data_IF_857715885027
#
_entry.id   IF_857715885027
#
_cell.length_a   1.000
_cell.length_b   1.000
_cell.length_c   1.000
_cell.angle_alpha   90.00
_cell.angle_beta   90.00
_cell.angle_gamma   90.00
#
_symmetry.space_group_name_H-M   'P 1'
#
loop_
_entity.id
_entity.type
_entity.pdbx_description
1 polymer ?
#
# COMPACT_ATOMS: atom_id res chain seq x y z
N UNK A 1 -4.76 7.78 -17.50
CA UNK A 1 -3.12 7.42 -16.38
C UNK A 1 -3.43 5.89 -15.71
N UNK A 2 -2.79 4.84 -16.22
CA UNK A 2 -2.79 3.90 -15.56
C UNK A 2 -2.46 4.14 -13.74
N UNK A 3 -3.66 3.99 -13.16
CA UNK A 3 -3.26 4.07 -11.28
C UNK A 3 -2.73 2.75 -11.03
N UNK A 4 -2.53 1.74 -11.50
CA UNK A 4 -1.91 0.39 -11.18
C UNK A 4 -0.46 0.46 -11.07
N UNK A 5 -0.14 1.18 -12.54
CA UNK A 5 1.71 1.52 -12.57
C UNK A 5 1.86 2.60 -11.34
N UNK A 6 1.36 3.23 -11.05
CA UNK A 6 1.72 4.46 -10.26
C UNK A 6 1.95 3.77 -8.95
N UNK A 7 0.63 2.85 -8.52
CA UNK A 7 0.67 2.00 -7.42
C UNK A 7 2.01 0.68 -6.88
N UNK A 8 2.19 0.34 -8.61
CA UNK A 8 3.67 -0.36 -8.33
C UNK A 8 4.68 0.42 -8.26
N UNK A 9 4.99 1.45 -8.52
CA UNK A 9 6.31 2.36 -8.29
C UNK A 9 6.50 2.85 -6.80
N UNK A 10 5.48 3.15 -6.55
CA UNK A 10 4.99 3.11 -4.83
C UNK A 10 5.30 2.06 -3.82
N UNK A 11 4.98 0.94 -4.22
CA UNK A 11 5.00 -0.48 -3.77
C UNK A 11 6.73 -0.57 -3.74
N UNK A 12 7.39 -0.17 -5.06
CA UNK A 12 8.97 -0.02 -5.14
C UNK A 12 9.54 0.94 -4.38
N UNK A 13 9.12 1.94 -4.21
CA UNK A 13 9.16 2.83 -3.55
C UNK A 13 9.21 2.67 -1.56
N UNK A 14 8.33 2.17 -1.16
CA UNK A 14 7.91 1.33 0.21
C UNK A 14 9.16 0.27 -0.06
N UNK A 15 9.70 -0.21 -0.75
CA UNK A 15 10.56 -1.36 -0.47
C UNK A 15 10.25 -2.70 -0.37
N UNK A 16 8.71 -2.38 -0.94
CA UNK A 16 7.77 -3.99 -0.82
C UNK A 16 7.68 -5.24 -1.53
N UNK A 17 8.85 -3.96 -3.28
CA UNK A 17 8.31 -4.74 -4.44
C UNK A 17 9.91 -4.15 -4.65
N UNK A 18 11.18 -5.20 -5.12
CA UNK A 18 12.13 -4.91 -6.11
C UNK A 18 11.98 -3.87 -6.95
N UNK A 19 13.22 -3.22 -7.37
CA UNK A 19 12.88 -2.23 -8.87
C UNK A 19 13.02 -2.97 -9.95
N UNK A 20 13.42 -4.36 -10.63
CA UNK A 20 13.77 -4.75 -11.31
C UNK A 20 12.46 -6.23 -11.07
N UNK A 21 11.28 -5.72 -10.39
CA UNK A 21 10.24 -6.66 -10.46
C UNK A 21 9.25 -7.26 -12.20
N UNK A 22 8.53 -8.34 -12.29
CA UNK A 22 8.04 -8.36 -13.34
C UNK A 22 6.79 -7.10 -13.75
N UNK A 23 6.43 -6.68 -12.53
CA UNK A 23 5.05 -5.53 -12.33
C UNK A 23 5.51 -4.17 -13.17
N UNK A 24 6.90 -3.95 -13.00
CA UNK A 24 7.72 -3.05 -13.92
C UNK A 24 8.30 -3.04 -15.44
N UNK A 25 7.77 -4.18 -16.17
CA UNK A 25 8.25 -4.26 -17.68
C UNK A 25 7.09 -3.81 -18.19
N UNK A 26 7.47 -3.49 -19.28
CA UNK A 26 6.35 -2.42 -20.50
C UNK A 26 5.21 -3.56 -20.86
N UNK A 27 5.29 -5.01 -20.88
CA UNK A 27 4.59 -5.77 -21.09
C UNK A 27 3.47 -5.90 -19.95
N UNK A 28 3.67 -5.13 -18.65
CA UNK A 28 3.04 -6.05 -17.29
C UNK A 28 1.34 -5.69 -17.39
N UNK A 29 1.14 -6.33 -17.00
CA UNK A 29 -0.76 -5.93 -16.71
C UNK A 29 -0.86 -5.67 -15.13
N UNK A 30 -2.16 -5.07 -15.13
CA UNK A 30 -3.15 -4.94 -13.60
C UNK A 30 -2.86 -6.41 -13.04
N UNK A 31 -3.23 -7.10 -13.67
CA UNK A 31 -3.58 -8.83 -13.33
C UNK A 31 -2.07 -9.27 -12.92
N UNK A 32 -1.10 -8.69 -13.15
CA UNK A 32 0.48 -9.11 -12.54
C UNK A 32 0.78 -8.53 -11.30
N UNK A 33 0.13 -7.27 -11.26
CA UNK A 33 0.07 -6.63 -10.16
C UNK A 33 -0.99 -7.38 -8.74
N UNK A 34 -1.95 -7.56 -9.12
CA UNK A 34 -2.81 -7.95 -8.30
C UNK A 34 -2.35 -9.46 -8.19
N UNK A 35 -1.99 -10.33 -8.94
CA UNK A 35 -1.35 -11.76 -8.29
C UNK A 35 -0.28 -11.44 -7.18
N UNK A 36 0.46 -10.40 -7.68
CA UNK A 36 1.43 -9.97 -6.52
C UNK A 36 0.90 -9.97 -5.27
N UNK A 37 -0.18 -9.30 -5.03
CA UNK A 37 -0.64 -8.93 -3.87
C UNK A 37 -1.65 -10.11 -3.51
N UNK A 38 -2.22 -10.90 -4.05
CA UNK A 38 -3.29 -11.65 -3.71
C UNK A 38 -2.74 -12.08 -2.27
N UNK A 39 -1.69 -12.51 -2.21
CA UNK A 39 -1.42 -13.48 -0.73
C UNK A 39 -1.58 -12.48 0.54
N UNK A 40 -1.74 -11.46 0.44
CA UNK A 40 -1.63 -10.69 1.37
C UNK A 40 -0.29 -9.84 2.18
N UNK A 41 0.52 -11.02 1.82
CA UNK A 41 1.89 -10.80 2.78
C UNK A 41 2.49 -9.59 2.02
N UNK A 42 2.70 -9.12 0.85
CA UNK A 42 3.13 -8.20 0.69
C UNK A 42 2.43 -6.89 1.36
N UNK A 43 1.42 -7.15 1.50
CA UNK A 43 0.33 -5.90 2.23
C UNK A 43 0.33 -5.71 3.84
N UNK A 44 0.77 -6.88 4.17
CA UNK A 44 1.51 -6.65 5.47
C UNK A 44 2.14 -6.10 5.44
N UNK A 45 3.67 -6.48 4.48
CA UNK A 45 4.97 -5.68 4.99
C UNK A 45 5.08 -4.38 4.57
N UNK A 46 4.32 -4.12 3.62
CA UNK A 46 3.94 -2.70 3.46
C UNK A 46 3.79 -1.89 4.58
N UNK A 47 2.58 -2.41 5.47
CA UNK A 47 2.05 -1.72 6.80
C UNK A 47 3.52 -1.68 7.72
N UNK A 48 3.88 -2.48 7.41
CA UNK A 48 5.14 -2.25 8.31
C UNK A 48 6.61 -1.68 8.16
N UNK A 49 6.70 -1.04 6.59
CA UNK A 49 7.33 -0.46 6.27
C UNK A 49 7.12 0.84 6.18
N UNK A 50 6.10 1.35 6.60
CA UNK A 50 5.58 2.45 6.49
C UNK A 50 5.00 2.64 8.24
N UNK A 51 5.15 1.80 9.51
CA UNK A 51 5.25 2.07 10.39
C UNK A 51 5.43 0.96 11.24
N UNK A 52 6.85 0.54 11.87
CA UNK A 52 7.84 -0.15 12.26
C UNK A 52 6.94 -0.68 13.45
N UNK A 53 6.78 -2.15 13.58
CA UNK A 53 6.03 -2.77 14.35
C UNK A 53 4.09 -3.21 14.75
N UNK A 54 3.57 -2.77 12.77
CA UNK A 54 2.42 -2.08 12.85
C UNK A 54 1.71 -3.75 13.02
N UNK A 55 2.10 -4.84 11.92
CA UNK A 55 1.97 -5.78 12.06
C UNK A 55 2.68 -6.93 12.97
N UNK A 56 2.78 -8.20 13.42
CA UNK A 56 3.92 -9.15 13.93
C UNK A 56 3.93 -10.18 12.97
N UNK A 57 4.39 -9.94 11.77
CA UNK A 57 5.09 -11.03 10.22
C UNK A 57 5.09 -12.15 11.09
N UNK A 58 5.28 -12.58 12.53
CA UNK A 58 4.88 -14.42 12.95
C UNK A 58 3.49 -14.39 13.37
N UNK A 59 2.52 -13.24 13.05
CA UNK A 59 1.21 -13.66 12.86
C UNK A 59 0.36 -14.06 11.42
N UNK A 60 1.28 -13.56 10.56
CA UNK A 60 0.75 -13.66 8.74
C UNK A 60 1.33 -14.74 8.57
N UNK A 61 0.74 -15.76 7.46
CA UNK A 61 1.30 -16.92 6.37
C UNK A 61 2.21 -16.60 5.83
N UNK A 62 3.17 -16.66 5.48
CA UNK A 62 4.28 -16.17 4.92
C UNK A 62 4.22 -16.89 3.39
N UNK A 63 4.19 -18.53 3.99
CA UNK A 63 4.07 -19.64 2.75
C UNK A 63 2.45 -20.02 2.64
N UNK A 64 2.00 -19.44 2.37
CA UNK A 64 0.26 -19.76 2.32
C UNK A 64 -0.20 -21.15 1.85
N UNK A 65 0.79 -21.22 0.79
CA UNK A 65 0.93 -22.66 0.05
C UNK A 65 -0.32 -22.57 -0.87
N UNK A 66 -1.04 -21.16 -1.32
CA UNK A 66 -2.25 -21.31 -1.83
C UNK A 66 -3.56 -21.31 -1.56
N UNK A 67 -3.63 -21.83 0.26
CA UNK A 67 -5.10 -21.99 0.80
C UNK A 67 -5.40 -20.22 1.04
N UNK A 68 -6.38 -20.97 0.09
CA UNK A 68 -7.62 -19.67 0.25
C UNK A 68 -7.56 -19.19 1.57
N UNK A 69 -7.80 -20.03 2.65
CA UNK A 69 -8.36 -19.07 4.05
C UNK A 69 -7.03 -18.41 4.75
N UNK A 70 -5.48 -18.71 4.29
CA UNK A 70 -4.08 -18.26 4.79
C UNK A 70 -4.41 -16.67 4.22
N UNK A 71 -4.07 -16.84 2.79
CA UNK A 71 -4.45 -15.30 1.93
C UNK A 71 -5.41 -14.65 2.89
N UNK A 72 -6.61 -15.20 2.71
CA UNK A 72 -8.14 -14.29 3.24
C UNK A 72 -7.67 -13.86 4.92
N UNK A 73 -7.00 -14.77 5.46
CA UNK A 73 -6.61 -14.32 6.92
C UNK A 73 -5.59 -13.07 6.95
N UNK A 74 -4.91 -13.02 5.72
CA UNK A 74 -3.28 -12.02 5.85
C UNK A 74 -4.23 -10.92 5.65
N UNK A 75 -5.12 -11.00 4.36
CA UNK A 75 -5.85 -9.75 3.70
C UNK A 75 -6.54 -8.97 4.67
N UNK A 76 -7.48 -9.79 5.62
CA UNK A 76 -7.90 -9.33 6.25
C UNK A 76 -7.44 -8.97 7.94
N UNK A 77 -6.29 -9.38 7.97
CA UNK A 77 -5.25 -8.77 8.98
C UNK A 77 -4.58 -7.61 8.25
N UNK A 78 -4.22 -7.20 7.20
CA UNK A 78 -3.96 -5.89 6.58
C UNK A 78 -5.21 -4.63 6.68
N UNK A 79 -6.32 -5.46 6.49
CA UNK A 79 -7.50 -4.31 6.41
C UNK A 79 -7.97 -3.91 8.17
N UNK A 80 -7.77 -4.93 9.22
CA UNK A 80 -7.75 -4.38 10.26
C UNK A 80 -6.97 -3.27 10.42
N UNK A 81 -5.56 -3.89 10.69
CA UNK A 81 -4.97 -2.86 11.08
C UNK A 81 -4.73 -1.16 10.32
N UNK A 82 -5.23 -1.06 9.20
CA UNK A 82 -5.20 -0.24 7.95
C UNK A 82 -6.44 0.65 9.38
N UNK A 83 -7.47 0.19 9.17
CA UNK A 83 -8.67 0.36 10.36
C UNK A 83 -8.20 1.26 11.82
N UNK A 84 -7.09 0.23 12.23
CA UNK A 84 -7.29 0.72 13.77
C UNK A 84 -5.86 1.41 13.68
N UNK A 85 -5.08 1.57 13.05
CA UNK A 85 -3.19 2.36 13.18
C UNK A 85 -3.88 3.57 12.20
N UNK A 86 -3.71 3.32 10.78
CA UNK A 86 -4.14 4.33 10.05
C UNK A 86 -5.00 5.34 10.14
N UNK A 87 -6.42 4.78 10.69
CA UNK A 87 -7.73 5.34 10.98
C UNK A 87 -8.37 5.42 9.31
N UNK A 88 -8.43 4.77 8.80
CA UNK A 88 -9.10 4.33 7.16
C UNK A 88 -10.42 3.82 7.66
N UNK A 89 -11.30 4.90 7.17
CA UNK A 89 -12.98 4.04 7.22
C UNK A 89 -12.81 2.73 6.62
N UNK A 90 -13.64 2.00 7.09
CA UNK A 90 -13.87 0.27 6.51
C UNK A 90 -15.11 0.67 5.17
N UNK A 91 -15.93 1.70 5.23
CA UNK A 91 -16.34 1.76 3.55
C UNK A 91 -15.44 2.06 3.11
N UNK A 92 -14.54 2.60 2.80
CA UNK A 92 -13.10 3.06 1.84
C UNK A 92 -12.38 1.83 1.30
N UNK A 93 -12.17 0.64 2.76
CA UNK A 93 -11.53 -0.36 2.15
C UNK A 93 -12.44 -1.54 1.37
N UNK A 94 -11.43 -2.07 0.66
CA UNK A 94 -11.83 -3.22 -0.42
C UNK A 94 -12.06 -4.23 0.76
N UNK A 95 -13.08 -4.77 0.36
CA UNK A 95 -13.34 -6.73 0.70
C UNK A 95 -12.01 -7.84 0.48
N UNK A 96 -11.67 -8.89 1.54
CA UNK A 96 -10.83 -9.37 1.39
C UNK A 96 -10.81 -10.33 -0.18
N UNK A 97 -12.26 -10.51 -0.67
CA UNK A 97 -12.45 -10.95 -2.20
C UNK A 97 -12.28 -10.28 -2.83
N UNK A 98 -12.05 -8.98 -3.09
CA UNK A 98 -11.74 -8.37 -4.17
C UNK A 98 -10.59 -8.19 -5.03
N UNK A 99 -9.91 -8.49 -3.55
CA UNK A 99 -7.88 -9.09 -4.30
C UNK A 99 -7.66 -10.14 -4.61
N UNK A 100 -8.31 -11.49 -3.57
CA UNK A 100 -7.98 -12.47 -3.55
C UNK A 100 -8.80 -13.09 -4.68
N UNK A 101 -9.83 -12.59 -5.49
CA UNK A 101 -10.37 -13.29 -6.63
C UNK A 101 -10.46 -12.64 -7.88
N UNK A 102 -9.71 -11.00 -7.69
CA UNK A 102 -9.21 -9.98 -8.76
C UNK A 102 -10.27 -9.45 -9.34
N UNK A 103 -11.47 -9.53 -8.87
CA UNK A 103 -12.98 -8.58 -9.13
C UNK A 103 -12.64 -7.21 -8.77
N UNK A 104 -12.24 -6.24 -8.19
CA UNK A 104 -11.90 -5.11 -8.17
C UNK A 104 -11.03 -4.61 -8.11
N UNK A 105 -9.82 -4.80 -8.96
CA UNK A 105 -8.57 -4.52 -8.56
C UNK A 105 -8.61 -2.51 -8.20
N UNK A 106 -9.29 -1.87 -9.21
CA UNK A 106 -9.45 -0.42 -9.26
C UNK A 106 -9.59 -0.19 -7.96
N UNK A 107 -10.91 -0.73 -6.77
CA UNK A 107 -10.73 -0.32 -5.49
C UNK A 107 -9.48 -0.49 -4.77
N UNK A 108 -8.88 -1.89 -5.07
CA UNK A 108 -7.88 -1.62 -3.95
C UNK A 108 -6.50 -0.97 -4.31
N UNK A 109 -6.17 -0.71 -5.48
CA UNK A 109 -5.15 0.52 -6.07
C UNK A 109 -5.50 1.81 -5.66
N UNK A 110 -7.20 2.22 -5.82
CA UNK A 110 -7.51 3.17 -4.96
C UNK A 110 -7.08 3.55 -3.11
N UNK A 111 -7.31 2.19 -2.89
CA UNK A 111 -7.42 2.46 -1.39
C UNK A 111 -5.81 2.77 -0.81
N UNK A 112 -4.93 1.36 -1.55
CA UNK A 112 -3.65 1.66 -1.04
C UNK A 112 -2.61 3.34 -1.48
N UNK A 113 -3.68 3.34 -2.54
CA UNK A 113 -2.97 4.28 -3.40
C UNK A 113 -3.13 5.85 -2.59
N UNK A 114 -4.66 6.10 -2.78
CA UNK A 114 -5.00 7.35 -2.15
C UNK A 114 -5.76 7.47 -1.09
N UNK A 115 -5.29 5.92 0.13
CA UNK A 115 -5.87 5.88 1.34
C UNK A 115 -4.69 6.15 2.28
N UNK A 116 -3.54 5.42 1.98
CA UNK A 116 -2.34 5.15 2.66
C UNK A 116 -1.42 6.33 2.27
N UNK A 117 -0.99 6.32 0.79
CA UNK A 117 -0.26 7.86 0.64
C UNK A 117 -0.85 9.18 1.53
N UNK A 118 -1.92 9.21 1.28
CA UNK A 118 -2.72 10.32 2.34
C UNK A 118 -2.39 10.17 3.43
N UNK A 119 -2.75 9.38 4.10
CA UNK A 119 -2.41 8.87 5.80
C UNK A 119 -0.60 9.31 5.85
N UNK A 120 0.43 8.30 5.16
CA UNK A 120 1.28 8.96 5.42
C UNK A 120 1.89 10.36 4.89
N UNK A 121 1.35 10.91 3.98
CA UNK A 121 1.91 12.20 3.61
C UNK A 121 1.48 13.11 5.10
N UNK A 122 -0.17 12.88 5.39
CA UNK A 122 -0.32 13.02 6.86
C UNK A 122 0.74 13.17 8.29
N UNK A 123 0.98 11.97 8.11
CA UNK A 123 2.44 11.71 8.85
C UNK A 123 3.26 12.54 9.07
N UNK A 124 3.48 12.03 7.75
CA UNK A 124 5.48 12.85 7.54
C UNK A 124 4.89 14.35 7.47
N UNK A 125 3.82 15.31 7.51
CA UNK A 125 3.67 16.57 7.37
C UNK A 125 3.64 16.80 8.97
N UNK A 126 3.50 15.93 10.01
CA UNK A 126 3.49 16.05 11.55
C UNK A 126 4.78 15.81 11.86
N UNK A 127 5.12 14.94 11.75
CA UNK A 127 6.47 14.41 11.52
C UNK A 127 7.67 15.91 11.21
N UNK A 128 7.62 16.80 10.37
CA UNK A 128 8.18 17.82 9.52
C UNK A 128 8.11 18.71 11.04
N UNK A 129 6.70 19.02 11.24
CA UNK A 129 6.40 20.37 12.14
C UNK A 129 6.67 19.58 13.59
N UNK A 130 7.02 18.68 14.00
CA UNK A 130 7.24 18.10 15.23
C UNK A 130 8.70 18.28 15.39
N UNK A 131 9.77 18.61 14.41
CA UNK A 131 10.96 19.03 14.63
C UNK A 131 11.50 17.66 15.23
N UNK A 132 11.33 16.67 14.99
CA UNK A 132 11.93 15.30 15.27
C UNK A 132 12.46 14.63 14.28
N UNK A 133 13.50 15.23 13.43
CA UNK A 133 14.05 14.52 12.46
C UNK A 133 14.63 12.77 12.59
N UNK A 134 14.76 12.51 14.66
CA UNK A 134 15.26 11.49 14.41
C UNK A 134 14.01 10.44 14.35
N UNK A 135 13.46 10.18 13.94
CA UNK A 135 11.62 9.53 13.74
C UNK A 135 11.60 9.38 12.36
N UNK A 136 11.87 10.05 11.31
CA UNK A 136 12.01 9.97 10.05
C UNK A 136 12.91 9.20 9.99
N UNK A 137 12.69 7.88 9.98
CA UNK A 137 14.02 6.63 8.86
C UNK A 137 14.00 7.99 7.89
N UNK A 138 15.51 7.36 7.59
CA UNK A 138 16.22 7.94 6.17
C UNK A 138 15.12 7.37 5.10
N UNK A 139 14.69 5.98 5.17
CA UNK A 139 13.81 5.59 4.07
C UNK A 139 12.74 6.20 3.90
N UNK A 140 11.73 6.89 4.76
CA UNK A 140 10.42 7.70 4.99
C UNK A 140 10.83 9.19 3.77
N UNK A 141 12.19 10.06 3.75
CA UNK A 141 12.71 10.95 3.16
C UNK A 141 12.76 10.20 1.48
N UNK A 142 13.12 9.33 0.88
CA UNK A 142 13.28 8.48 -0.64
C UNK A 142 11.67 8.27 -0.89
N UNK A 143 10.89 7.60 0.00
CA UNK A 143 9.59 8.10 -0.30
C UNK A 143 8.94 8.93 -0.37
N UNK A 144 8.90 9.87 0.36
CA UNK A 144 8.94 11.36 0.25
C UNK A 144 9.22 12.43 -1.00
N UNK A 145 10.39 11.95 -1.19
CA UNK A 145 11.26 12.54 -2.60
C UNK A 145 10.89 11.87 -4.34
N UNK A 146 10.11 10.30 -3.74
CA UNK A 146 10.00 10.19 -5.17
C UNK A 146 8.31 10.50 -5.28
N UNK A 147 7.84 10.72 -4.32
CA UNK A 147 6.65 11.11 -4.10
C UNK A 147 5.95 12.59 -4.46
N UNK A 148 7.13 13.03 -4.50
CA UNK A 148 7.33 14.92 -4.56
C UNK A 148 7.51 14.81 -5.90
N UNK A 149 8.90 14.26 -6.51
CA UNK A 149 9.14 14.27 -7.57
C UNK A 149 8.65 13.83 -8.57
N UNK A 150 7.78 12.66 -8.98
CA UNK A 150 6.54 12.73 -9.68
C UNK A 150 5.37 13.83 -8.98
N UNK A 151 5.13 14.16 -10.17
CA UNK A 151 4.05 15.55 -9.71
C UNK A 151 2.93 14.76 -9.81
N UNK A 152 2.33 13.85 -8.44
CA UNK A 152 1.46 12.91 -8.00
C UNK A 152 0.82 14.39 -7.71
N UNK A 153 0.10 15.33 -8.37
CA UNK A 153 -1.17 16.00 -8.60
C UNK A 153 -1.85 14.79 -8.78
N UNK A 154 -2.32 13.73 -7.84
CA UNK A 154 -3.59 13.50 -8.06
C UNK A 154 -4.65 14.98 -7.91
N UNK A 155 -5.19 14.65 -8.89
CA UNK A 155 -6.32 15.71 -9.05
C UNK A 155 -7.27 14.68 -8.42
N UNK A 156 -7.22 15.05 -7.17
CA UNK A 156 -8.89 14.63 -6.66
C UNK A 156 -9.75 15.83 -7.56
N UNK A 157 -10.94 15.11 -7.59
CA UNK A 157 -12.00 16.02 -8.16
C UNK A 157 -11.56 17.34 -6.41
N UNK A 158 -11.67 18.33 -6.78
CA UNK A 158 -12.14 19.14 -5.77
C UNK A 158 -13.82 19.26 -5.95
N UNK A 159 -14.83 18.61 -5.41
CA UNK A 159 -16.08 18.98 -5.46
C UNK A 159 -16.04 20.37 -5.84
N UNK A 160 -16.05 21.37 -6.76
CA UNK A 160 -16.82 22.20 -6.47
C UNK A 160 -18.16 21.99 -6.85
N UNK A 161 -19.02 22.35 -5.93
CA UNK A 161 -20.65 23.21 -5.67
C UNK A 161 -21.55 21.82 -5.77
#
# INVERSE_FOLDING_TARGET
>A
MEFWRQCAVWLIGCRVLPPNHRVTADTAQVFDLAQTLRDGVLLCQLLNNLRAHTINLKEINLRPQMSQFLCLKNIRTFLTCCCDVFGLKKSDLFDAFDLFDVRDFGKVTFVLVSGLLSVFQAFCCRLVQINRRSLLSSDCHLVFSSALSSRLTFGFPVSSD
#
